data_IF_320706322014
#
_entry.id   IF_320706322014
#
_cell.length_a   1.000
_cell.length_b   1.000
_cell.length_c   1.000
_cell.angle_alpha   90.00
_cell.angle_beta   90.00
_cell.angle_gamma   90.00
#
_symmetry.space_group_name_H-M   'P 1'
#
loop_
_entity.id
_entity.type
_entity.pdbx_description
1 polymer ?
#
# COMPACT_ATOMS: atom_id res chain seq x y z
N UNK A 1 6.96 19.63 18.24
CA UNK A 1 5.86 19.62 17.88
C UNK A 1 4.63 18.38 17.11
N UNK A 2 3.66 18.17 16.87
CA UNK A 2 2.69 17.25 16.83
C UNK A 2 1.38 17.96 15.55
N UNK A 3 1.67 17.50 14.79
CA UNK A 3 0.47 17.71 13.25
C UNK A 3 -0.57 16.79 13.85
N UNK A 4 -1.53 17.33 14.33
CA UNK A 4 -2.85 17.04 14.52
C UNK A 4 -4.02 17.25 13.47
N UNK A 5 -4.73 16.22 12.33
CA UNK A 5 -5.40 16.44 11.60
C UNK A 5 -6.82 15.62 11.88
N UNK A 6 -7.96 15.88 11.46
CA UNK A 6 -8.96 15.15 11.35
C UNK A 6 -8.34 14.01 10.80
N UNK A 7 -9.22 12.28 10.95
CA UNK A 7 -8.81 11.08 10.24
C UNK A 7 -9.92 11.13 9.57
N UNK A 8 -9.77 11.59 8.39
CA UNK A 8 -10.93 11.37 6.97
C UNK A 8 -9.83 11.45 5.87
N UNK A 9 -10.59 10.77 4.97
CA UNK A 9 -9.87 10.75 3.34
C UNK A 9 -10.48 12.18 2.25
N UNK A 10 -11.90 11.63 2.72
CA UNK A 10 -12.66 12.31 2.07
C UNK A 10 -13.68 12.69 3.42
N UNK A 11 -14.88 13.89 3.32
CA UNK A 11 -15.59 13.60 4.93
C UNK A 11 -16.67 12.72 4.29
N UNK A 12 -17.61 12.48 5.79
CA UNK A 12 -17.48 12.72 6.76
C UNK A 12 -15.86 11.85 7.55
N UNK A 13 -15.84 12.68 8.35
CA UNK A 13 -14.70 12.05 9.50
C UNK A 13 -15.21 10.82 10.05
N UNK A 14 -14.08 9.79 10.20
CA UNK A 14 -14.44 8.42 10.96
C UNK A 14 -14.91 8.42 12.23
N UNK A 15 -16.14 7.96 12.47
CA UNK A 15 -16.86 7.37 13.58
C UNK A 15 -16.94 5.89 14.15
N UNK A 16 -16.54 4.61 13.35
CA UNK A 16 -16.45 3.08 13.95
C UNK A 16 -14.93 2.73 13.47
N UNK A 17 -14.59 1.74 14.10
CA UNK A 17 -14.05 0.93 13.58
C UNK A 17 -13.47 0.47 12.62
N UNK A 18 -15.20 0.17 11.65
CA UNK A 18 -15.23 -0.07 10.46
C UNK A 18 -14.32 0.93 9.36
N UNK A 19 -15.05 1.82 10.22
CA UNK A 19 -14.99 3.23 9.09
C UNK A 19 -12.89 4.02 8.90
N UNK A 20 -12.82 3.20 9.75
CA UNK A 20 -11.23 3.47 10.31
C UNK A 20 -10.43 2.65 9.91
N UNK A 21 -10.16 1.11 9.64
CA UNK A 21 -10.44 0.68 8.81
C UNK A 21 -10.46 0.82 7.48
N UNK A 22 -11.00 0.92 6.68
CA UNK A 22 -11.49 1.33 5.35
C UNK A 22 -10.76 2.64 4.84
N UNK A 23 -10.66 3.41 5.68
CA UNK A 23 -9.85 4.97 5.75
C UNK A 23 -8.78 4.63 5.25
N UNK A 24 -8.24 3.85 6.40
CA UNK A 24 -6.77 3.39 6.71
C UNK A 24 -6.58 2.27 5.36
N UNK A 25 -7.07 1.45 4.77
CA UNK A 25 -6.67 0.55 3.73
C UNK A 25 -7.09 1.76 2.46
N UNK A 26 -7.35 2.69 2.00
CA UNK A 26 -7.62 3.38 0.87
C UNK A 26 -6.43 4.84 1.37
N UNK A 27 -5.99 5.25 1.91
CA UNK A 27 -4.96 6.01 2.51
C UNK A 27 -4.03 5.63 2.16
N UNK A 28 -2.45 6.76 2.15
CA UNK A 28 -1.05 6.33 1.97
C UNK A 28 -0.96 6.52 3.59
N UNK A 29 -1.63 6.25 5.14
CA UNK A 29 -1.55 6.08 6.22
C UNK A 29 -0.46 4.76 6.20
N UNK A 30 0.43 4.85 7.27
CA UNK A 30 1.29 3.62 7.41
C UNK A 30 0.73 2.99 8.85
N UNK A 31 0.14 3.35 9.84
CA UNK A 31 -0.69 2.54 10.85
C UNK A 31 -2.02 3.20 11.25
N UNK A 32 -2.37 2.37 11.93
CA UNK A 32 -3.63 2.88 12.90
C UNK A 32 -3.65 2.07 14.34
N UNK A 33 -4.22 2.75 14.93
CA UNK A 33 -3.98 2.53 16.22
C UNK A 33 -5.27 2.54 17.06
N UNK A 34 -5.75 1.49 18.21
CA UNK A 34 -6.99 1.21 18.66
C UNK A 34 -6.64 0.99 20.21
N UNK A 35 -6.94 2.29 20.56
CA UNK A 35 -6.09 2.85 22.36
C UNK A 35 -7.07 1.79 23.11
N UNK A 36 -8.60 1.30 22.92
CA UNK A 36 -9.55 0.68 23.82
C UNK A 36 -8.96 -0.68 23.69
N UNK A 37 -8.17 -1.03 22.60
CA UNK A 37 -7.97 -2.82 22.67
C UNK A 37 -6.64 -2.70 22.79
N UNK A 38 -5.82 -1.72 22.67
CA UNK A 38 -4.10 -2.08 22.57
C UNK A 38 -3.65 -2.34 21.71
N UNK A 39 -4.40 -2.38 20.29
CA UNK A 39 -3.83 -3.45 19.19
C UNK A 39 -3.60 -1.72 18.37
N UNK A 40 -2.80 -2.70 17.41
CA UNK A 40 -1.76 -1.39 15.65
C UNK A 40 -1.55 -2.37 14.84
N UNK A 41 -2.79 -1.81 14.00
CA UNK A 41 -2.28 -2.11 12.60
C UNK A 41 -1.74 -1.75 11.30
N UNK A 42 -0.91 -2.17 10.99
CA UNK A 42 0.11 -1.85 9.86
C UNK A 42 0.11 -2.68 8.47
N UNK A 43 0.64 -1.27 7.32
CA UNK A 43 0.67 -2.69 6.24
C UNK A 43 1.88 -3.30 5.79
N UNK A 44 1.92 -4.18 5.32
CA UNK A 44 3.14 -5.04 5.23
C UNK A 44 3.54 -4.32 3.55
N UNK A 45 4.71 -3.68 3.62
CA UNK A 45 5.50 -3.40 2.56
C UNK A 45 4.85 -4.30 1.48
N UNK A 46 4.61 -3.79 0.40
CA UNK A 46 4.37 -4.18 -1.13
C UNK A 46 5.97 -4.43 -1.50
N UNK A 47 5.77 -6.38 -1.76
CA UNK A 47 7.01 -6.53 -2.63
C UNK A 47 7.89 -6.33 -3.61
N UNK A 48 8.50 -5.63 -3.72
CA UNK A 48 9.11 -4.50 -4.70
C UNK A 48 9.73 -5.99 -5.65
N UNK A 49 8.36 -6.10 -6.99
CA UNK A 49 8.78 -6.73 -7.91
C UNK A 49 9.78 -6.25 -9.09
N UNK A 50 11.05 -6.30 -8.73
CA UNK A 50 12.13 -5.72 -10.36
C UNK A 50 11.21 -6.59 -11.13
N UNK A 51 11.18 -5.77 -12.14
CA UNK A 51 10.76 -5.32 -13.59
C UNK A 51 12.08 -5.41 -14.45
N UNK A 52 13.04 -6.27 -14.08
CA UNK A 52 14.22 -6.35 -14.95
C UNK A 52 14.12 -7.31 -16.00
N UNK A 53 13.20 -6.59 -16.79
CA UNK A 53 12.38 -7.02 -18.48
C UNK A 53 13.81 -6.99 -19.28
N UNK A 54 14.15 -8.91 -19.52
CA UNK A 54 15.41 -8.99 -20.35
C UNK A 54 14.99 -8.66 -21.70
N UNK A 55 15.43 -7.47 -22.32
CA UNK A 55 16.10 -7.28 -23.74
C UNK A 55 16.82 -8.19 -24.21
N UNK A 56 16.39 -8.85 -25.00
CA UNK A 56 17.36 -9.36 -26.33
C UNK A 56 18.31 -10.92 -26.58
N UNK A 57 17.49 -11.82 -27.14
CA UNK A 57 18.10 -12.49 -27.80
C UNK A 57 17.57 -12.42 -28.91
N UNK A 58 17.63 -12.23 -30.42
CA UNK A 58 17.23 -12.14 -31.52
C UNK A 58 18.22 -13.91 -32.05
N UNK A 59 16.78 -14.93 -32.26
CA UNK A 59 17.31 -15.50 -33.33
C UNK A 59 17.59 -15.32 -34.60
N UNK A 60 19.03 -15.65 -34.36
CA UNK A 60 19.80 -15.53 -35.76
C UNK A 60 19.30 -16.67 -36.46
N UNK A 61 18.46 -17.09 -37.21
CA UNK A 61 18.09 -17.96 -38.34
C UNK A 61 19.40 -18.46 -39.21
N UNK A 62 20.67 -19.35 -38.46
CA UNK A 62 21.43 -19.66 -39.62
C UNK A 62 21.48 -20.60 -40.30
N UNK A 63 20.32 -20.18 -41.61
CA UNK A 63 20.16 -20.69 -43.04
C UNK A 63 21.25 -21.99 -42.58
N UNK A 64 20.28 -23.20 -42.98
CA UNK A 64 21.11 -24.34 -43.41
C UNK A 64 20.93 -24.97 -44.27
N UNK A 65 21.17 -25.36 -45.78
CA UNK A 65 20.69 -25.61 -47.21
C UNK A 65 20.04 -26.86 -46.65
#
# INVERSE_FOLDING_TARGET
VLLNTSFNDREPIVETPDDALATFARTPIDAVYFADHNLIATKQPKATTNEFQTSSTEDIDDGRD
#
